data_IF_589019906257
#
_entry.id   IF_589019906257
#
_cell.length_a   1.000
_cell.length_b   1.000
_cell.length_c   1.000
_cell.angle_alpha   90.00
_cell.angle_beta   90.00
_cell.angle_gamma   90.00
#
_symmetry.space_group_name_H-M   'P 1'
#
loop_
_entity.id
_entity.type
_entity.pdbx_description
1 polymer ?
#
# COMPACT_ATOMS: atom_id res chain seq x y z
N UNK A 1 2.71 -41.11 -4.28
CA UNK A 1 2.72 -39.77 -3.54
C UNK A 1 2.09 -38.63 -4.74
N UNK A 2 0.44 -38.35 -4.31
CA UNK A 2 0.13 -37.12 -4.64
C UNK A 2 0.54 -35.70 -4.76
N UNK A 3 1.14 -35.38 -6.14
CA UNK A 3 1.41 -34.27 -6.04
C UNK A 3 0.70 -33.15 -6.08
N UNK A 4 0.63 -32.67 -4.88
CA UNK A 4 -0.74 -31.78 -4.61
C UNK A 4 -0.48 -30.43 -5.78
N UNK A 5 -1.91 -29.94 -6.52
CA UNK A 5 -1.70 -29.06 -7.58
C UNK A 5 -1.47 -27.44 -6.89
N UNK A 6 -0.39 -26.94 -7.77
CA UNK A 6 -0.03 -25.71 -7.28
C UNK A 6 -1.46 -24.89 -7.24
N UNK A 7 -1.35 -24.07 -6.19
CA UNK A 7 -2.65 -23.32 -5.90
C UNK A 7 -2.86 -22.26 -7.05
N UNK A 8 -4.34 -21.83 -7.69
CA UNK A 8 -4.21 -21.05 -8.91
C UNK A 8 -4.17 -19.55 -8.00
N UNK A 9 -4.12 -18.39 -9.15
CA UNK A 9 -3.62 -17.30 -8.68
C UNK A 9 -5.22 -16.81 -7.90
N UNK A 10 -6.46 -17.32 -8.19
CA UNK A 10 -7.37 -17.06 -7.03
C UNK A 10 -7.53 -17.50 -5.80
N UNK A 11 -6.86 -18.97 -5.73
CA UNK A 11 -6.93 -18.94 -4.23
C UNK A 11 -5.46 -18.14 -3.31
N UNK A 12 -4.68 -17.78 -4.26
CA UNK A 12 -3.52 -17.45 -3.58
C UNK A 12 -4.03 -15.80 -3.13
N UNK A 13 -4.84 -14.89 -3.95
CA UNK A 13 -5.49 -14.04 -4.10
C UNK A 13 -6.44 -14.29 -2.73
N UNK A 14 -7.21 -14.69 -2.65
CA UNK A 14 -8.16 -15.75 -1.15
C UNK A 14 -7.30 -15.79 -0.18
N UNK A 15 -6.32 -16.13 -0.21
CA UNK A 15 -5.49 -16.36 1.14
C UNK A 15 -5.26 -15.61 1.86
N UNK A 16 -4.02 -14.43 0.71
CA UNK A 16 -3.84 -13.10 1.36
C UNK A 16 -4.99 -12.21 1.68
N UNK A 17 -5.88 -12.22 0.96
CA UNK A 17 -6.97 -11.33 1.57
C UNK A 17 -7.42 -11.56 3.16
N UNK A 18 -7.64 -12.83 3.06
CA UNK A 18 -7.95 -13.45 4.22
C UNK A 18 -7.04 -12.79 5.58
N UNK A 19 -5.76 -12.89 5.66
CA UNK A 19 -4.82 -12.77 6.20
C UNK A 19 -4.82 -11.56 6.80
N UNK A 20 -5.14 -10.45 5.72
CA UNK A 20 -4.85 -8.97 5.66
C UNK A 20 -6.38 -8.36 6.55
N UNK A 21 -7.50 -9.40 6.14
CA UNK A 21 -8.67 -9.07 7.13
C UNK A 21 -8.74 -9.49 8.55
N UNK A 22 -8.05 -10.46 8.83
CA UNK A 22 -7.79 -11.10 9.89
C UNK A 22 -6.55 -9.89 11.36
N UNK A 23 -5.86 -8.89 9.96
CA UNK A 23 -4.94 -8.13 11.00
C UNK A 23 -5.96 -6.91 10.76
N UNK A 24 -7.59 -6.87 10.68
CA UNK A 24 -8.19 -5.83 10.61
C UNK A 24 -7.89 -4.30 9.91
N UNK A 25 -7.39 -5.30 8.32
CA UNK A 25 -7.49 -4.20 6.79
C UNK A 25 -8.20 -4.88 6.03
N UNK A 26 -8.60 -3.97 5.06
CA UNK A 26 -9.85 -3.88 4.36
C UNK A 26 -9.62 -3.81 3.01
N UNK A 27 -9.09 -5.08 2.49
CA UNK A 27 -8.63 -5.08 1.14
C UNK A 27 -9.65 -4.34 -0.05
N UNK A 28 -9.07 -3.55 -0.72
CA UNK A 28 -9.34 -2.47 -1.67
C UNK A 28 -8.86 -3.03 -3.24
N UNK A 29 -10.00 -3.07 -4.42
CA UNK A 29 -9.20 -3.53 -5.82
C UNK A 29 -9.37 -2.09 -6.48
N UNK A 30 -8.39 -1.37 -7.14
CA UNK A 30 -8.29 -0.23 -7.89
C UNK A 30 -8.03 -0.99 -9.47
N UNK A 31 -8.10 -0.28 -9.89
CA UNK A 31 -8.04 -0.67 -11.55
C UNK A 31 -7.04 0.62 -11.81
N UNK A 32 -5.91 0.43 -11.95
CA UNK A 32 -4.92 1.18 -12.57
C UNK A 32 -4.55 1.01 -14.43
N UNK A 33 -3.97 2.24 -14.98
CA UNK A 33 -3.37 1.81 -16.16
C UNK A 33 -2.02 0.96 -16.36
N UNK A 34 -2.34 0.32 -17.50
CA UNK A 34 -1.00 -0.36 -18.00
C UNK A 34 0.11 0.54 -17.57
N UNK A 35 0.84 0.73 -16.91
CA UNK A 35 2.09 1.51 -15.88
C UNK A 35 2.97 0.46 -17.12
N UNK A 36 3.14 0.21 -17.64
CA UNK A 36 4.25 -0.44 -18.30
C UNK A 36 4.39 -0.41 -19.49
N UNK A 37 3.47 0.33 -20.06
CA UNK A 37 3.71 0.91 -21.44
C UNK A 37 4.53 2.28 -21.86
N UNK A 38 5.22 2.34 -22.60
CA UNK A 38 6.76 3.38 -22.87
C UNK A 38 5.35 4.80 -22.95
N UNK A 39 4.52 4.77 -23.35
CA UNK A 39 3.18 6.15 -23.57
C UNK A 39 2.66 6.21 -21.94
N UNK A 40 2.64 5.49 -21.17
CA UNK A 40 2.24 5.49 -19.61
C UNK A 40 3.06 6.47 -18.94
N UNK A 41 4.73 5.78 -19.08
CA UNK A 41 6.42 6.01 -18.12
C UNK A 41 6.46 6.93 -19.13
N UNK A 42 6.50 7.89 -20.57
CA UNK A 42 6.41 8.96 -20.31
C UNK A 42 5.63 10.29 -19.96
N UNK A 43 4.49 10.19 -19.95
CA UNK A 43 3.30 10.46 -19.34
C UNK A 43 3.60 11.26 -17.84
N UNK A 44 3.93 10.15 -16.86
CA UNK A 44 4.23 9.63 -15.84
C UNK A 44 5.56 10.67 -15.47
N UNK A 45 6.53 10.44 -16.40
CA UNK A 45 7.81 11.10 -16.06
C UNK A 45 7.46 12.52 -16.16
N UNK A 46 6.37 13.55 -17.20
CA UNK A 46 6.25 14.74 -17.39
C UNK A 46 5.25 15.51 -16.89
N UNK A 47 4.69 15.00 -16.47
CA UNK A 47 3.52 15.25 -14.58
C UNK A 47 4.30 15.49 -13.83
N UNK A 48 5.43 14.23 -13.13
CA UNK A 48 6.53 14.40 -12.24
C UNK A 48 7.51 15.34 -12.63
N UNK A 49 7.64 16.03 -13.39
CA UNK A 49 8.85 16.96 -13.86
C UNK A 49 8.12 18.26 -13.61
N UNK A 50 6.46 18.46 -13.86
CA UNK A 50 6.14 19.67 -13.76
C UNK A 50 5.62 19.41 -12.46
N UNK A 51 5.06 18.61 -11.84
CA UNK A 51 4.71 18.57 -9.96
C UNK A 51 5.85 18.84 -9.56
N UNK A 52 7.20 18.43 -9.73
CA UNK A 52 8.18 18.88 -9.16
C UNK A 52 8.35 20.83 -9.38
N UNK A 53 8.56 21.18 -10.62
CA UNK A 53 8.50 22.27 -11.02
C UNK A 53 7.53 23.07 -10.15
N UNK A 54 6.48 22.72 -10.04
CA UNK A 54 5.36 23.89 -9.11
C UNK A 54 4.65 23.54 -7.95
N UNK A 55 5.39 22.53 -7.15
CA UNK A 55 5.44 21.92 -5.86
C UNK A 55 5.86 23.25 -5.11
N UNK A 56 4.88 24.07 -4.46
CA UNK A 56 5.18 24.54 -3.38
C UNK A 56 5.58 24.11 -1.82
N UNK A 57 6.80 24.37 -1.53
CA UNK A 57 7.23 24.51 -0.28
C UNK A 57 6.68 24.89 0.70
N UNK A 58 4.99 24.47 0.87
CA UNK A 58 4.38 24.74 2.21
C UNK A 58 4.20 23.89 3.22
N UNK A 59 5.77 25.00 4.18
CA UNK A 59 6.45 23.95 4.71
C UNK A 59 5.27 23.35 6.38
N UNK A 60 4.06 24.32 5.93
CA UNK A 60 3.15 24.21 6.96
C UNK A 60 2.13 23.02 6.71
N UNK A 61 1.72 23.04 5.43
CA UNK A 61 1.05 21.86 4.82
C UNK A 61 2.09 20.43 4.74
N UNK A 62 3.12 20.10 4.49
CA UNK A 62 4.45 19.00 5.02
C UNK A 62 4.60 18.86 6.50
N UNK A 63 4.83 19.71 7.48
CA UNK A 63 4.79 19.64 8.81
C UNK A 63 3.32 18.72 9.41
N UNK A 64 2.06 19.45 8.79
CA UNK A 64 0.93 18.52 8.87
C UNK A 64 0.56 17.42 8.52
N UNK A 65 1.31 17.14 7.47
CA UNK A 65 0.99 15.96 6.70
C UNK A 65 2.28 14.76 7.35
N UNK A 66 3.54 15.11 7.78
CA UNK A 66 4.18 14.81 8.81
C UNK A 66 3.65 14.18 10.22
N UNK A 67 3.12 14.93 11.08
CA UNK A 67 2.31 15.08 12.45
C UNK A 67 0.97 14.11 11.95
N UNK A 68 0.23 13.98 10.61
CA UNK A 68 -0.82 12.98 10.11
C UNK A 68 -0.17 11.78 10.55
N UNK A 69 0.84 11.67 9.79
CA UNK A 69 1.73 10.28 9.34
C UNK A 69 2.50 9.80 10.64
N UNK A 70 2.91 9.88 11.90
CA UNK A 70 3.37 10.15 12.57
C UNK A 70 2.23 9.20 13.79
N UNK A 71 1.18 10.20 13.58
CA UNK A 71 0.12 10.01 15.08
C UNK A 71 -1.02 7.98 13.69
N UNK A 72 -0.69 8.14 12.49
CA UNK A 72 -0.92 6.59 12.15
C UNK A 72 -0.09 5.55 12.23
N UNK A 73 1.36 5.81 11.62
CA UNK A 73 2.22 5.19 12.25
C UNK A 73 2.32 4.64 13.98
N UNK A 74 2.72 5.62 14.20
CA UNK A 74 2.62 4.73 16.07
C UNK A 74 1.18 3.75 16.36
N UNK A 75 -0.22 4.62 16.07
CA UNK A 75 -0.90 3.63 16.20
C UNK A 75 -1.06 2.67 15.14
N UNK A 76 0.11 2.16 14.28
CA UNK A 76 0.11 0.55 13.55
C UNK A 76 0.98 -0.12 14.03
N UNK A 77 1.91 0.94 14.99
CA UNK A 77 2.92 -0.26 15.68
C UNK A 77 2.58 -0.76 17.11
N UNK A 78 1.54 0.37 17.46
CA UNK A 78 0.69 -0.26 18.70
C UNK A 78 -0.08 -1.50 18.62
N UNK A 79 -0.59 -1.42 17.14
CA UNK A 79 -1.72 -2.58 16.75
C UNK A 79 -0.27 -3.77 16.54
N UNK A 80 0.48 -3.68 15.80
CA UNK A 80 1.71 -4.69 15.59
C UNK A 80 2.35 -5.43 16.66
N UNK A 81 2.09 -4.60 17.83
CA UNK A 81 3.02 -4.86 19.39
C UNK A 81 1.70 -5.95 19.82
N UNK A 82 0.70 -5.56 19.78
CA UNK A 82 -0.52 -6.58 20.31
C UNK A 82 -0.63 -7.39 19.57
N UNK A 83 -0.76 -8.02 18.06
CA UNK A 83 -0.65 -9.06 17.65
C UNK A 83 0.64 -9.98 17.98
N UNK A 84 1.41 -9.24 18.37
CA UNK A 84 2.74 -10.09 18.70
C UNK A 84 2.57 -10.75 20.16
N UNK A 85 1.87 -10.05 20.89
CA UNK A 85 1.31 -10.21 22.51
C UNK A 85 0.93 -11.75 22.36
N UNK A 86 -0.16 -11.52 21.75
CA UNK A 86 -1.53 -11.96 21.39
C UNK A 86 -1.13 -13.95 20.64
N UNK A 87 0.34 -13.94 19.89
CA UNK A 87 0.44 -14.70 19.09
C UNK A 87 1.54 -15.57 20.02
N UNK A 88 1.86 -15.50 21.30
CA UNK A 88 2.63 -15.95 22.57
C UNK A 88 1.85 -16.74 23.44
#
# INVERSE_FOLDING_TARGET
MGMERPMTSAERVAKRRAALRAQGLRPKTFWLPDTTTPEFQEEARKTREWLWAHVEDDREAMAFAGAMTDVVLERLERLERLDRETER
#
